data_IF_108438800824
#
_entry.id   IF_108438800824
#
_cell.length_a   1.000
_cell.length_b   1.000
_cell.length_c   1.000
_cell.angle_alpha   90.00
_cell.angle_beta   90.00
_cell.angle_gamma   90.00
#
_symmetry.space_group_name_H-M   'P 1'
#
loop_
_entity.id
_entity.type
_entity.pdbx_description
1 polymer ?
#
# COMPACT_ATOMS: atom_id res chain seq x y z
N UNK A 1 22.81 29.22 -53.43
CA UNK A 1 21.93 29.48 -54.29
C UNK A 1 20.95 28.07 -53.37
N UNK A 2 19.63 28.68 -52.12
CA UNK A 2 19.48 29.95 -52.24
C UNK A 2 18.43 29.35 -50.99
N UNK A 3 18.02 30.17 -49.89
CA UNK A 3 16.61 30.44 -49.44
C UNK A 3 15.61 29.32 -48.64
N UNK A 4 15.14 29.00 -47.58
CA UNK A 4 14.69 30.06 -47.00
C UNK A 4 14.04 29.74 -45.25
N UNK A 5 13.68 30.23 -44.28
CA UNK A 5 13.02 29.39 -43.24
C UNK A 5 11.34 30.20 -43.19
N UNK A 6 10.62 28.88 -42.55
CA UNK A 6 9.27 29.69 -42.23
C UNK A 6 8.12 28.45 -41.93
N UNK A 7 8.00 27.69 -40.88
CA UNK A 7 7.21 28.19 -39.62
C UNK A 7 5.85 28.34 -40.24
N UNK A 8 5.12 26.85 -39.17
CA UNK A 8 3.77 26.94 -38.56
C UNK A 8 3.40 25.64 -38.49
N UNK A 9 3.61 25.47 -37.20
CA UNK A 9 3.16 25.59 -36.03
C UNK A 9 1.52 25.22 -36.00
N UNK A 10 1.08 24.29 -35.61
CA UNK A 10 -0.23 23.81 -35.10
C UNK A 10 -0.27 22.90 -33.50
N UNK A 11 0.42 23.47 -32.75
CA UNK A 11 -0.21 23.60 -30.94
C UNK A 11 -1.01 22.13 -31.07
N UNK A 12 -1.01 21.22 -30.64
CA UNK A 12 -1.18 20.27 -29.21
C UNK A 12 -0.67 20.20 -28.31
N UNK A 13 -1.70 20.99 -27.34
CA UNK A 13 -0.93 21.50 -25.68
C UNK A 13 -1.29 20.07 -25.03
N UNK A 14 0.11 20.19 -24.28
CA UNK A 14 -0.03 19.12 -23.48
C UNK A 14 -0.91 19.46 -21.96
N UNK A 15 -1.27 19.05 -21.80
CA UNK A 15 -2.15 18.88 -20.29
C UNK A 15 -1.07 18.29 -19.42
N UNK A 16 -0.23 19.51 -18.35
CA UNK A 16 0.75 18.65 -17.67
C UNK A 16 -0.23 18.55 -16.50
N UNK A 17 -0.95 17.34 -16.10
CA UNK A 17 -1.81 16.86 -15.08
C UNK A 17 -0.14 17.12 -13.77
N UNK A 18 -0.64 18.70 -13.14
CA UNK A 18 -0.02 18.57 -11.60
C UNK A 18 -0.99 17.51 -10.58
N UNK A 19 -0.23 16.72 -10.60
CA UNK A 19 -0.64 15.85 -9.61
C UNK A 19 -0.35 16.36 -8.32
N UNK A 20 -1.13 16.28 -7.47
CA UNK A 20 -0.72 16.81 -6.12
C UNK A 20 -0.51 15.69 -5.46
N UNK A 21 0.94 14.85 -4.87
CA UNK A 21 1.15 13.97 -4.29
C UNK A 21 0.23 14.53 -2.37
N UNK A 22 -0.48 13.67 -2.10
CA UNK A 22 -0.56 13.62 -0.37
C UNK A 22 0.58 12.66 0.00
N UNK A 23 1.35 12.81 0.73
CA UNK A 23 2.36 12.21 1.19
C UNK A 23 1.69 12.08 2.49
N UNK A 24 1.37 10.58 2.80
CA UNK A 24 0.57 9.88 4.00
C UNK A 24 1.25 8.48 4.08
N UNK A 25 1.34 8.06 5.31
CA UNK A 25 2.14 6.85 6.01
C UNK A 25 1.10 6.09 7.53
N UNK A 26 1.52 5.10 7.51
CA UNK A 26 1.30 5.00 8.88
C UNK A 26 1.15 5.45 10.23
N UNK A 27 0.49 6.06 10.52
CA UNK A 27 0.66 6.99 11.86
C UNK A 27 1.41 6.52 13.22
N UNK A 28 1.52 7.08 14.54
CA UNK A 28 2.20 6.48 15.84
C UNK A 28 0.83 5.43 16.46
N UNK A 29 1.01 4.24 16.52
CA UNK A 29 0.39 3.20 17.17
C UNK A 29 0.88 3.30 18.90
N UNK A 30 0.02 3.80 19.72
CA UNK A 30 0.69 3.78 21.15
C UNK A 30 0.77 2.08 21.68
N UNK A 31 0.13 1.31 21.31
CA UNK A 31 0.25 -0.05 21.53
C UNK A 31 1.56 -0.93 21.67
N UNK A 32 2.61 0.00 20.32
CA UNK A 32 3.71 -0.18 19.95
C UNK A 32 4.67 0.80 20.13
N UNK A 33 4.83 1.62 21.23
CA UNK A 33 5.40 2.68 21.38
C UNK A 33 7.01 2.46 21.43
N UNK A 34 7.70 1.02 21.27
CA UNK A 34 8.94 1.21 22.02
C UNK A 34 9.41 1.19 19.97
N UNK A 35 10.92 1.12 19.78
CA UNK A 35 11.52 0.92 18.50
C UNK A 35 10.82 0.19 17.43
N UNK A 36 11.30 -1.55 18.69
CA UNK A 36 10.81 -2.37 17.91
C UNK A 36 9.52 -2.97 16.88
N UNK A 37 8.85 -2.14 15.57
CA UNK A 37 7.81 -2.39 14.98
C UNK A 37 7.15 -3.80 14.35
N UNK A 38 8.40 -4.60 14.60
CA UNK A 38 8.23 -6.09 14.75
C UNK A 38 6.53 -6.74 14.58
N UNK A 39 6.13 -6.12 15.91
CA UNK A 39 4.78 -6.86 16.19
C UNK A 39 3.74 -5.75 15.88
N UNK A 40 4.14 -4.40 15.28
CA UNK A 40 3.31 -3.34 14.74
C UNK A 40 2.58 -4.08 13.26
N UNK A 41 3.63 -4.14 12.14
CA UNK A 41 3.79 -5.02 11.14
C UNK A 41 3.03 -6.06 11.13
N UNK A 42 3.86 -7.29 11.95
CA UNK A 42 2.68 -8.58 12.29
C UNK A 42 1.46 -8.48 12.06
N UNK A 43 0.78 -7.32 13.44
CA UNK A 43 -0.15 -7.09 14.13
C UNK A 43 -1.23 -6.46 13.04
N UNK A 44 -0.87 -5.64 12.02
CA UNK A 44 -1.77 -5.09 11.61
C UNK A 44 -1.62 -6.13 10.02
N UNK A 45 -1.17 -7.02 9.71
CA UNK A 45 -1.34 -8.06 8.42
C UNK A 45 -1.81 -8.75 8.79
N UNK A 46 -2.11 -9.60 10.13
CA UNK A 46 -3.25 -10.71 10.74
C UNK A 46 -4.60 -9.89 10.63
N UNK A 47 -4.65 -8.74 10.84
CA UNK A 47 -5.75 -7.66 11.47
C UNK A 47 -6.90 -7.46 9.79
N UNK A 48 -5.54 -7.11 8.71
CA UNK A 48 -6.35 -7.25 7.81
C UNK A 48 -6.99 -8.82 7.00
N UNK A 49 -6.48 -9.50 7.46
CA UNK A 49 -7.04 -10.58 6.79
C UNK A 49 -7.85 -11.38 7.88
N UNK A 50 -8.45 -11.26 8.82
CA UNK A 50 -9.42 -11.07 9.67
C UNK A 50 -10.80 -10.16 9.60
N UNK A 51 -9.70 -8.94 9.14
CA UNK A 51 -11.53 -7.99 8.55
C UNK A 51 -11.54 -8.03 7.60
N UNK A 52 -10.87 -8.79 6.35
CA UNK A 52 -11.43 -8.93 5.15
C UNK A 52 -12.46 -10.44 5.48
N UNK A 53 -11.79 -11.44 6.03
CA UNK A 53 -12.64 -12.88 5.97
C UNK A 53 -14.03 -12.04 6.98
N UNK A 54 -14.25 -11.45 8.10
CA UNK A 54 -15.13 -10.98 8.66
C UNK A 54 -16.00 -10.20 7.88
N UNK A 55 -15.86 -9.11 6.96
CA UNK A 55 -16.79 -8.18 7.10
C UNK A 55 -16.13 -7.67 4.81
N UNK A 56 -15.59 -8.71 4.32
CA UNK A 56 -15.24 -8.54 2.90
C UNK A 56 -14.53 -7.48 2.71
N UNK A 57 -13.60 -7.46 1.57
CA UNK A 57 -12.83 -6.44 0.91
C UNK A 57 -12.87 -5.23 0.85
N UNK A 58 -14.19 -4.83 0.98
CA UNK A 58 -14.46 -3.19 0.70
C UNK A 58 -15.00 -2.38 1.94
N UNK A 59 -14.39 -3.12 3.01
CA UNK A 59 -14.63 -2.23 4.24
C UNK A 59 -13.43 -1.08 4.35
N UNK A 60 -13.65 0.09 4.74
CA UNK A 60 -12.51 1.50 4.71
C UNK A 60 -11.86 0.87 6.57
N UNK A 61 -12.24 -0.02 7.51
CA UNK A 61 -11.43 -0.23 8.52
C UNK A 61 -10.63 -1.53 7.92
N UNK A 62 -10.48 -2.41 7.25
CA UNK A 62 -9.40 -2.91 6.74
C UNK A 62 -8.52 -2.19 5.79
N UNK A 63 -9.15 -1.41 4.96
CA UNK A 63 -8.21 -0.83 3.96
C UNK A 63 -6.96 -0.03 4.92
N UNK A 64 -7.69 0.68 6.09
CA UNK A 64 -6.68 0.98 7.09
C UNK A 64 -5.28 0.46 7.26
N UNK A 65 -5.70 -0.96 8.01
CA UNK A 65 -4.58 -2.14 7.97
C UNK A 65 -3.84 -2.68 6.89
N UNK A 66 -4.68 -2.49 5.37
CA UNK A 66 -3.88 -2.76 4.45
C UNK A 66 -2.66 -1.89 4.42
N UNK A 67 -2.66 -0.53 4.23
CA UNK A 67 -1.82 0.56 4.16
C UNK A 67 -0.82 0.77 5.14
N UNK A 68 -1.09 0.12 6.95
CA UNK A 68 -0.25 0.43 7.79
C UNK A 68 0.59 -0.88 7.73
N UNK A 69 0.13 -2.16 7.33
CA UNK A 69 1.15 -3.27 7.33
C UNK A 69 2.23 -3.15 5.49
N UNK A 70 1.68 -2.43 4.53
CA UNK A 70 2.27 -2.06 3.48
C UNK A 70 3.51 -1.16 3.83
N UNK A 71 3.16 -0.30 4.34
CA UNK A 71 3.75 0.91 4.80
C UNK A 71 5.18 0.55 5.99
N UNK A 72 4.67 -0.27 6.78
CA UNK A 72 5.67 -0.66 7.65
C UNK A 72 6.55 -2.41 7.47
N UNK A 73 5.96 -3.15 6.40
CA UNK A 73 6.83 -4.57 6.85
C UNK A 73 7.28 -4.78 5.35
N UNK A 74 8.37 -5.58 5.42
CA UNK A 74 9.42 -5.66 4.65
C UNK A 74 8.54 -6.57 3.55
N UNK A 75 8.53 -6.21 2.08
CA UNK A 75 7.89 -6.99 1.69
C UNK A 75 8.35 -8.85 1.54
N UNK A 76 9.56 -8.88 1.61
CA UNK A 76 9.83 -10.45 2.05
C UNK A 76 9.21 -10.62 3.08
N UNK A 77 9.09 -10.50 3.83
CA UNK A 77 8.05 -11.04 4.75
C UNK A 77 6.33 -11.48 4.51
N UNK A 78 5.59 -10.33 3.61
CA UNK A 78 4.64 -10.40 3.16
C UNK A 78 4.53 -11.26 2.10
N UNK A 79 5.54 -11.38 1.49
CA UNK A 79 5.62 -13.03 0.44
C UNK A 79 5.67 -14.23 1.04
N UNK A 80 6.58 -14.00 1.67
CA UNK A 80 6.73 -15.71 2.38
C UNK A 80 5.29 -15.73 3.73
N UNK A 81 4.51 -14.57 4.20
CA UNK A 81 3.30 -15.09 5.29
C UNK A 81 2.35 -15.36 4.17
N UNK A 82 2.13 -14.92 2.75
CA UNK A 82 1.32 -14.88 1.58
C UNK A 82 1.22 -16.23 1.18
N UNK A 83 2.28 -16.94 0.95
CA UNK A 83 2.91 -18.04 0.86
C UNK A 83 2.11 -19.29 1.79
N UNK A 84 2.70 -18.85 2.85
CA UNK A 84 2.30 -19.90 4.57
C UNK A 84 0.79 -19.88 4.16
N UNK A 85 0.22 -18.78 3.84
CA UNK A 85 -1.53 -18.87 4.26
C UNK A 85 -2.32 -19.09 3.00
N UNK A 86 -1.27 -19.44 1.55
CA UNK A 86 -1.97 -20.14 0.72
C UNK A 86 -1.82 -22.11 0.53
N UNK A 87 -0.85 -22.08 1.38
CA UNK A 87 -0.09 -23.56 1.49
C UNK A 87 -1.09 -23.84 2.53
N UNK A 88 -2.03 -23.05 3.77
CA UNK A 88 -2.72 -23.83 4.64
C UNK A 88 -1.55 -23.67 6.04
N UNK A 89 -0.42 -23.20 6.09
CA UNK A 89 0.42 -23.41 7.04
C UNK A 89 0.77 -22.26 8.10
N UNK A 90 -0.21 -21.36 8.13
CA UNK A 90 0.05 -19.95 8.34
C UNK A 90 -0.56 -20.17 10.29
N UNK A 91 0.86 -19.97 11.12
CA UNK A 91 0.82 -20.43 12.56
C UNK A 91 -0.63 -19.51 13.22
N UNK A 92 -1.33 -18.62 12.79
CA UNK A 92 -2.40 -17.95 13.50
C UNK A 92 -3.78 -18.11 12.66
N UNK A 93 -4.94 -18.20 13.45
CA UNK A 93 -6.39 -18.57 12.96
C UNK A 93 -6.43 -17.71 12.72
N UNK A 94 -7.31 -16.99 11.34
CA UNK A 94 -7.63 -15.85 10.77
C UNK A 94 -9.18 -15.68 10.84
N UNK A 95 -9.73 -17.09 11.09
CA UNK A 95 -11.27 -17.16 10.98
C UNK A 95 -11.16 -16.29 12.64
N UNK A 96 -12.87 -15.38 12.64
CA UNK A 96 -12.65 -14.82 13.57
C UNK A 96 -13.11 -15.05 15.05
#
# INVERSE_FOLDING_TARGET
MSSSEAADNQNTEGEEVKQTFILQTAGFDARFPNTNQTKHCWQAYVDHHKCKNLYGSENDACRQFYRTYNSLCPNRWIARWDEQREAGKFPVSLEP
#
